data_IF_676035598545
#
_entry.id   IF_676035598545
#
_cell.length_a   1.000
_cell.length_b   1.000
_cell.length_c   1.000
_cell.angle_alpha   90.00
_cell.angle_beta   90.00
_cell.angle_gamma   90.00
#
_symmetry.space_group_name_H-M   'P 1'
#
loop_
_entity.id
_entity.type
_entity.pdbx_description
1 polymer ?
#
# COMPACT_ATOMS: atom_id res chain seq x y z
N UNK A 1 -14.34 -26.90 12.19
CA UNK A 1 -13.27 -26.62 11.42
C UNK A 1 -13.30 -26.32 10.33
N UNK A 2 -12.38 -25.61 9.14
CA UNK A 2 -12.65 -25.50 7.94
C UNK A 2 -11.66 -26.29 7.03
N UNK A 3 -11.54 -27.02 6.46
CA UNK A 3 -10.79 -27.10 5.37
C UNK A 3 -10.34 -26.65 4.07
N UNK A 4 -9.45 -25.75 3.91
CA UNK A 4 -9.35 -24.83 2.47
C UNK A 4 -8.11 -24.92 1.87
N UNK A 5 -8.38 -25.01 -0.07
CA UNK A 5 -7.33 -24.57 -0.56
C UNK A 5 -6.74 -23.32 -0.72
N UNK A 6 -5.47 -23.19 0.19
CA UNK A 6 -5.47 -21.84 -0.19
C UNK A 6 -4.72 -21.49 -1.57
N UNK A 7 -4.65 -19.57 -1.92
CA UNK A 7 -4.13 -19.50 -2.94
C UNK A 7 -3.26 -19.89 -3.67
N UNK A 8 -2.27 -20.61 -3.08
CA UNK A 8 -0.88 -21.15 -3.39
C UNK A 8 -1.29 -22.70 -3.98
N UNK A 9 -2.66 -23.26 -3.13
CA UNK A 9 -3.29 -24.59 -4.38
C UNK A 9 -4.23 -24.27 -5.06
N UNK A 10 -4.45 -24.99 -6.30
CA UNK A 10 -5.73 -25.17 -7.59
C UNK A 10 -6.99 -25.08 -7.00
N UNK A 11 -7.93 -24.48 -7.52
CA UNK A 11 -9.74 -24.48 -7.04
C UNK A 11 -10.24 -25.59 -6.58
N UNK A 12 -10.90 -25.62 -5.93
CA UNK A 12 -11.80 -27.05 -5.25
C UNK A 12 -12.58 -27.68 -6.22
N UNK A 13 -12.51 -28.81 -6.55
CA UNK A 13 -13.20 -29.35 -7.41
C UNK A 13 -14.22 -30.59 -6.53
N UNK A 14 -15.60 -29.74 -6.31
CA UNK A 14 -16.32 -30.56 -5.88
C UNK A 14 -16.85 -31.81 -5.83
N UNK A 15 -16.72 -32.68 -7.02
CA UNK A 15 -16.90 -33.78 -7.74
C UNK A 15 -16.19 -34.64 -7.38
N UNK A 16 -14.84 -34.46 -6.70
CA UNK A 16 -13.93 -35.03 -6.77
C UNK A 16 -13.69 -35.30 -5.28
N UNK A 17 -13.87 -36.79 -4.67
CA UNK A 17 -13.49 -36.84 -3.19
C UNK A 17 -12.10 -37.01 -2.99
N UNK A 18 -11.37 -35.80 -3.11
CA UNK A 18 -9.92 -36.54 -3.02
C UNK A 18 -9.60 -35.02 -1.66
N UNK A 19 -9.05 -35.90 -0.50
CA UNK A 19 -8.90 -35.19 0.58
C UNK A 19 -7.11 -34.14 0.43
N UNK A 20 -6.49 -34.13 -0.01
CA UNK A 20 -5.06 -33.36 -1.09
C UNK A 20 -5.26 -32.27 -1.53
N UNK A 21 -6.88 -31.90 -2.09
CA UNK A 21 -7.10 -30.52 -2.24
C UNK A 21 -6.68 -29.78 -1.60
N UNK A 22 -6.91 -30.01 -0.19
CA UNK A 22 -6.46 -28.94 1.03
C UNK A 22 -5.30 -28.78 1.52
N UNK A 23 -4.97 -28.00 1.68
CA UNK A 23 -3.64 -27.65 2.44
C UNK A 23 -3.57 -27.26 3.56
N UNK A 24 -4.82 -26.35 4.15
CA UNK A 24 -5.02 -25.68 5.47
C UNK A 24 -6.26 -25.61 5.98
N UNK A 25 -6.02 -25.57 7.44
CA UNK A 25 -7.12 -25.54 8.23
C UNK A 25 -7.50 -24.39 8.99
N UNK A 26 -8.75 -23.95 9.14
CA UNK A 26 -9.29 -22.58 9.94
C UNK A 26 -10.00 -23.17 10.67
N UNK A 27 -10.84 -21.57 11.31
CA UNK A 27 -11.83 -21.89 11.71
C UNK A 27 -13.00 -20.91 11.08
N UNK A 28 -13.99 -21.06 11.54
CA UNK A 28 -15.49 -20.79 11.63
C UNK A 28 -16.15 -20.56 12.97
N UNK A 29 -16.32 -19.52 13.17
CA UNK A 29 -17.69 -19.09 14.47
C UNK A 29 -18.95 -18.54 13.14
N UNK A 30 -19.81 -19.43 14.43
CA UNK A 30 -21.32 -18.80 14.07
C UNK A 30 -21.62 -17.38 14.20
N UNK A 31 -21.94 -16.41 12.69
CA UNK A 31 -22.27 -15.24 13.59
C UNK A 31 -23.38 -15.10 13.38
N UNK A 32 -24.21 -13.81 13.40
CA UNK A 32 -25.57 -13.27 13.18
C UNK A 32 -26.23 -13.45 11.73
N UNK A 33 -25.19 -13.38 10.49
CA UNK A 33 -25.52 -13.81 9.56
C UNK A 33 -24.03 -14.63 8.86
N UNK A 34 -24.12 -16.04 8.91
CA UNK A 34 -23.03 -16.84 8.40
C UNK A 34 -22.14 -17.04 9.20
N UNK A 35 -20.87 -16.83 8.52
CA UNK A 35 -19.82 -17.11 9.36
C UNK A 35 -18.53 -16.26 9.89
N UNK A 36 -17.90 -15.94 10.75
CA UNK A 36 -16.44 -15.36 10.76
C UNK A 36 -15.48 -16.68 10.92
N UNK A 37 -14.58 -16.11 10.17
CA UNK A 37 -13.54 -16.95 9.81
C UNK A 37 -12.22 -16.54 10.46
N UNK A 38 -11.29 -17.59 11.09
CA UNK A 38 -10.41 -16.66 11.62
C UNK A 38 -9.14 -18.26 11.22
N UNK A 39 -7.94 -17.73 10.63
CA UNK A 39 -6.97 -18.35 9.98
C UNK A 39 -5.91 -18.50 11.93
N UNK A 40 -6.35 -19.29 13.08
CA UNK A 40 -5.25 -19.81 14.37
C UNK A 40 -3.80 -19.64 14.08
N UNK A 41 -3.31 -20.42 12.96
CA UNK A 41 -2.17 -20.15 12.41
C UNK A 41 -1.75 -18.84 12.17
N UNK A 42 -2.26 -17.59 11.90
CA UNK A 42 -2.13 -16.17 11.14
C UNK A 42 -1.55 -15.54 12.76
N UNK A 43 -0.44 -15.59 13.60
CA UNK A 43 -0.05 -15.36 14.26
C UNK A 43 -0.48 -13.41 14.74
N UNK A 44 0.04 -13.32 13.14
CA UNK A 44 0.09 -11.51 13.41
C UNK A 44 -1.41 -10.39 12.85
N UNK A 45 -2.37 -11.56 12.49
CA UNK A 45 -3.77 -11.11 12.06
C UNK A 45 -4.95 -10.47 13.57
N UNK A 46 -5.14 -9.73 13.08
CA UNK A 46 -6.17 -9.07 13.69
C UNK A 46 -7.24 -9.98 13.70
N UNK A 47 -8.20 -10.42 14.94
CA UNK A 47 -9.07 -11.36 15.25
C UNK A 47 -10.40 -11.19 13.74
N UNK A 48 -10.50 -9.78 13.04
CA UNK A 48 -11.75 -9.72 12.44
C UNK A 48 -10.92 -9.54 10.64
N UNK A 49 -9.83 -10.28 10.81
CA UNK A 49 -8.97 -10.03 9.52
C UNK A 49 -8.88 -11.87 8.80
N UNK A 50 -9.07 -12.51 8.11
CA UNK A 50 -8.93 -13.36 7.22
C UNK A 50 -7.53 -13.39 6.22
N UNK A 51 -6.29 -14.27 6.62
CA UNK A 51 -5.10 -13.66 5.59
C UNK A 51 -5.62 -13.78 4.03
N UNK A 52 -5.21 -13.00 3.38
CA UNK A 52 -5.55 -13.30 1.82
C UNK A 52 -5.13 -14.09 1.42
N UNK A 53 -4.53 -15.59 1.80
CA UNK A 53 -3.81 -16.59 1.01
C UNK A 53 -5.50 -17.86 1.55
N UNK A 54 -6.39 -17.48 2.63
CA UNK A 54 -7.45 -18.31 2.42
C UNK A 54 -9.05 -17.48 2.26
N UNK A 55 -8.60 -16.42 1.28
CA UNK A 55 -9.70 -15.29 1.18
C UNK A 55 -10.46 -15.93 -0.25
N UNK A 56 -11.96 -15.50 -0.81
CA UNK A 56 -12.94 -16.07 -2.08
C UNK A 56 -12.10 -17.47 -2.29
N UNK A 57 -12.26 -18.26 -1.21
CA UNK A 57 -12.14 -20.04 -1.30
C UNK A 57 -13.09 -20.60 -1.30
N UNK A 58 -13.71 -21.63 -2.42
CA UNK A 58 -14.65 -22.68 -1.65
C UNK A 58 -13.65 -23.67 -1.13
N UNK A 59 -14.40 -23.94 0.23
CA UNK A 59 -13.97 -24.78 1.74
C UNK A 59 -15.19 -25.28 2.07
N UNK A 60 -14.58 -26.42 2.92
CA UNK A 60 -15.21 -27.62 3.29
C UNK A 60 -15.68 -27.13 4.80
N UNK A 61 -16.64 -26.85 5.35
CA UNK A 61 -16.81 -26.60 7.05
C UNK A 61 -17.32 -28.55 7.58
N UNK A 62 -16.71 -28.69 8.79
CA UNK A 62 -17.23 -29.46 9.21
C UNK A 62 -17.96 -28.78 10.55
N UNK A 63 -19.29 -29.23 10.39
CA UNK A 63 -20.40 -29.00 11.56
C UNK A 63 -21.40 -30.09 12.23
N UNK A 64 -21.60 -30.58 13.18
CA UNK A 64 -22.46 -31.91 13.26
C UNK A 64 -22.42 -32.70 12.68
N UNK A 65 -21.55 -33.12 12.35
CA UNK A 65 -20.97 -34.57 11.50
C UNK A 65 -21.32 -34.31 10.05
N UNK A 66 -21.61 -33.29 9.46
CA UNK A 66 -21.36 -32.90 8.03
C UNK A 66 -20.59 -32.01 7.54
N UNK A 67 -20.44 -32.30 6.67
CA UNK A 67 -19.23 -31.57 5.65
C UNK A 67 -20.15 -30.51 4.63
N UNK A 68 -19.98 -29.16 4.95
CA UNK A 68 -20.49 -28.17 3.99
C UNK A 68 -19.51 -27.34 3.42
N UNK A 69 -20.02 -27.16 2.04
CA UNK A 69 -19.43 -26.45 1.19
C UNK A 69 -20.00 -25.17 1.16
N UNK A 70 -18.74 -24.39 1.47
CA UNK A 70 -18.96 -22.80 1.56
C UNK A 70 -17.58 -22.37 0.96
N UNK A 71 -17.99 -20.84 0.65
CA UNK A 71 -16.90 -19.91 0.66
C UNK A 71 -16.63 -18.68 0.95
N UNK A 72 -15.58 -19.06 1.86
CA UNK A 72 -14.81 -17.73 2.31
C UNK A 72 -14.78 -16.33 2.08
N UNK A 73 -15.03 -15.06 2.56
CA UNK A 73 -15.39 -13.79 2.08
C UNK A 73 -14.07 -13.39 1.03
N UNK A 74 -14.06 -12.32 0.34
CA UNK A 74 -12.74 -11.26 0.04
C UNK A 74 -12.94 -10.17 1.45
N UNK A 75 -11.88 -9.85 1.40
CA UNK A 75 -11.63 -8.64 2.15
C UNK A 75 -11.87 -7.15 1.34
N UNK A 76 -12.00 -6.27 2.20
CA UNK A 76 -12.68 -5.22 1.39
C UNK A 76 -10.83 -4.43 0.89
N UNK A 77 -11.00 -4.14 -0.23
CA UNK A 77 -9.43 -3.28 -0.51
C UNK A 77 -8.83 -2.23 0.38
N UNK A 78 -10.10 -1.32 1.20
CA UNK A 78 -10.34 -0.53 1.81
C UNK A 78 -9.23 -0.98 3.49
N UNK A 79 -9.68 -2.42 3.84
CA UNK A 79 -9.74 -2.96 5.04
C UNK A 79 -8.02 -4.11 4.41
N UNK A 80 -7.27 -3.90 3.60
CA UNK A 80 -6.42 -3.80 3.70
C UNK A 80 -5.76 -3.46 2.47
N UNK A 81 -4.24 -2.45 3.24
CA UNK A 81 -3.66 -1.53 2.68
C UNK A 81 -2.51 -0.57 3.28
N UNK A 82 -2.31 -0.26 3.24
CA UNK A 82 -1.49 1.66 3.94
C UNK A 82 -1.90 2.29 3.24
N UNK A 83 -2.27 3.82 4.37
CA UNK A 83 -2.44 5.11 4.63
C UNK A 83 -0.58 5.51 4.53
N UNK A 84 -0.15 6.19 3.92
CA UNK A 84 0.74 7.39 4.42
C UNK A 84 0.33 8.92 4.25
N UNK A 85 0.70 9.42 5.55
CA UNK A 85 0.91 10.88 5.42
C UNK A 85 2.01 11.38 5.66
N UNK A 86 2.16 12.60 5.04
CA UNK A 86 3.54 13.19 4.82
C UNK A 86 3.21 14.71 5.53
N UNK A 87 3.94 15.54 6.32
CA UNK A 87 3.83 16.76 6.38
C UNK A 87 5.65 17.08 5.83
N UNK A 88 5.38 18.00 4.59
CA UNK A 88 7.01 18.40 3.87
C UNK A 88 6.65 19.76 4.37
N UNK A 89 8.53 20.25 4.93
CA UNK A 89 8.79 21.69 4.93
C UNK A 89 9.91 21.66 3.71
N UNK A 90 9.58 22.81 2.98
CA UNK A 90 10.76 22.96 1.96
C UNK A 90 11.47 24.60 2.58
N UNK A 91 12.63 24.63 2.54
CA UNK A 91 13.62 25.67 2.65
C UNK A 91 13.73 26.36 1.49
N UNK A 92 14.26 27.75 1.89
CA UNK A 92 14.34 28.58 0.49
C UNK A 92 16.04 28.07 -0.29
N UNK A 93 16.87 27.34 0.50
CA UNK A 93 18.14 27.05 -0.27
C UNK A 93 17.59 25.43 -0.99
N UNK A 94 16.66 24.91 -0.53
CA UNK A 94 15.68 23.45 -1.41
C UNK A 94 16.31 22.46 -0.50
N UNK A 95 16.68 22.59 0.66
CA UNK A 95 16.42 21.69 1.75
C UNK A 95 14.83 21.17 2.10
N UNK A 96 15.11 19.82 2.36
CA UNK A 96 13.35 19.50 3.15
C UNK A 96 13.31 18.90 4.42
N UNK A 97 12.63 19.34 5.17
CA UNK A 97 12.00 18.30 6.31
C UNK A 97 10.97 17.46 6.16
N UNK A 98 11.23 16.29 6.22
CA UNK A 98 9.82 15.07 6.03
C UNK A 98 9.52 14.25 7.59
N UNK A 99 8.31 15.06 7.91
CA UNK A 99 7.80 13.67 9.00
C UNK A 99 6.77 12.99 7.90
N UNK A 100 6.60 11.58 7.84
CA UNK A 100 5.70 10.58 7.18
C UNK A 100 5.09 9.69 8.41
N UNK A 101 4.18 9.69 8.41
CA UNK A 101 3.26 8.43 9.24
C UNK A 101 2.62 7.42 8.26
N UNK A 102 3.17 5.94 8.32
CA UNK A 102 2.79 4.71 7.77
C UNK A 102 1.87 4.19 9.39
N UNK A 103 0.15 4.01 8.42
CA UNK A 103 -0.86 3.56 9.10
C UNK A 103 -1.44 2.25 7.82
N UNK A 104 -0.80 0.81 8.91
CA UNK A 104 -1.07 -0.34 7.62
C UNK A 104 -2.39 -1.38 8.39
N UNK A 105 -3.03 -1.82 7.60
CA UNK A 105 -4.33 -3.10 7.35
C UNK A 105 -3.91 -3.97 6.74
N UNK A 106 -4.82 -4.83 7.73
CA UNK A 106 -4.90 -6.26 6.56
C UNK A 106 -3.34 -7.23 6.55
N UNK A 107 -3.47 -7.87 5.71
CA UNK A 107 -1.98 -8.37 5.15
C UNK A 107 -0.71 -7.48 5.32
N UNK A 108 -0.88 -6.50 5.15
CA UNK A 108 0.43 -4.91 5.56
C UNK A 108 0.88 -5.21 6.58
N UNK A 109 -0.31 -5.09 7.36
CA UNK A 109 -0.23 -4.77 9.02
C UNK A 109 0.12 -6.23 9.72
N UNK A 110 -0.29 -7.25 9.10
CA UNK A 110 0.38 -8.44 9.65
C UNK A 110 2.06 -8.52 9.52
N UNK A 111 2.34 -8.78 8.06
CA UNK A 111 3.88 -8.86 7.80
C UNK A 111 4.76 -7.57 8.75
N UNK A 112 4.28 -6.53 8.82
CA UNK A 112 4.77 -5.97 9.48
C UNK A 112 5.02 -5.63 10.61
N UNK A 113 4.24 -6.49 11.68
CA UNK A 113 3.98 -7.05 12.83
C UNK A 113 4.91 -8.01 13.05
N UNK A 114 5.20 -8.93 12.38
CA UNK A 114 5.56 -10.38 12.22
C UNK A 114 6.96 -9.63 11.97
N UNK A 115 7.55 -8.53 10.93
CA UNK A 115 9.02 -7.84 10.85
C UNK A 115 9.34 -6.67 12.13
N UNK A 116 8.38 -6.47 12.72
CA UNK A 116 8.63 -5.76 14.06
C UNK A 116 8.83 -6.41 15.31
N UNK A 117 7.55 -7.45 15.54
CA UNK A 117 7.69 -8.48 16.74
C UNK A 117 9.33 -8.13 17.52
N UNK A 118 9.89 -8.67 17.25
CA UNK A 118 11.39 -9.18 17.61
C UNK A 118 12.42 -8.41 16.85
N UNK A 119 12.30 -7.22 16.47
CA UNK A 119 13.17 -6.49 15.98
C UNK A 119 13.81 -5.33 17.00
N UNK A 120 15.31 -5.28 17.59
CA UNK A 120 16.34 -5.30 18.22
C UNK A 120 16.53 -3.70 17.66
N UNK A 121 16.75 -2.55 18.89
CA UNK A 121 17.02 -1.04 18.67
C UNK A 121 17.54 -1.04 17.42
N UNK A 122 18.94 -1.40 17.28
CA UNK A 122 20.10 -1.20 16.43
C UNK A 122 19.36 -1.88 14.99
N UNK A 123 18.28 -2.84 14.84
CA UNK A 123 18.13 -3.48 13.68
C UNK A 123 17.03 -2.28 13.09
N UNK A 124 16.04 -2.05 13.79
CA UNK A 124 15.13 -1.04 13.43
C UNK A 124 15.78 0.31 13.48
N UNK A 125 16.67 0.73 14.07
CA UNK A 125 17.40 1.66 13.23
C UNK A 125 17.56 1.82 11.83
N UNK A 126 18.50 0.75 11.64
CA UNK A 126 18.97 0.24 10.51
C UNK A 126 17.99 0.22 9.17
N UNK A 127 16.57 -0.17 9.67
CA UNK A 127 15.56 0.00 8.82
C UNK A 127 14.83 1.02 8.71
N UNK A 128 14.89 2.45 8.98
CA UNK A 128 14.51 3.26 9.10
C UNK A 128 15.47 4.47 8.42
N UNK A 129 16.89 3.76 8.56
CA UNK A 129 18.23 5.01 7.84
C UNK A 129 17.71 4.17 6.77
N UNK A 130 17.76 3.62 6.15
CA UNK A 130 17.59 2.66 4.77
C UNK A 130 16.51 3.00 4.06
N UNK A 131 15.46 3.23 5.21
CA UNK A 131 13.78 3.63 4.11
C UNK A 131 14.31 5.54 4.28
N UNK A 132 15.07 6.22 4.86
CA UNK A 132 14.86 7.39 4.60
C UNK A 132 16.00 7.76 3.78
N UNK A 133 17.20 6.55 3.64
CA UNK A 133 18.16 7.15 2.26
C UNK A 133 17.11 6.69 0.74
N UNK A 134 16.08 6.07 0.46
CA UNK A 134 15.46 5.87 -0.54
C UNK A 134 15.10 7.07 -0.87
N UNK A 135 14.65 8.19 0.09
CA UNK A 135 13.64 9.62 0.37
C UNK A 135 14.97 10.35 -1.03
N UNK A 136 16.20 10.28 -0.36
CA UNK A 136 17.32 10.92 -0.78
C UNK A 136 18.77 10.41 -0.35
N UNK A 137 19.98 10.19 -1.46
CA UNK A 137 20.83 9.73 -1.00
C UNK A 137 21.55 10.40 0.53
N UNK A 138 21.56 11.78 0.78
CA UNK A 138 21.80 12.63 1.77
C UNK A 138 21.07 12.71 2.79
N UNK A 139 20.21 11.52 2.49
CA UNK A 139 18.82 12.57 4.18
C UNK A 139 19.42 11.66 5.42
N UNK A 140 19.24 12.51 6.04
CA UNK A 140 19.54 12.58 7.66
C UNK A 140 17.88 12.08 8.12
N UNK A 141 18.31 10.74 8.85
CA UNK A 141 17.47 10.16 9.88
C UNK A 141 17.06 11.10 11.19
N UNK A 142 16.33 11.66 11.85
CA UNK A 142 16.62 12.74 12.54
C UNK A 142 15.47 11.81 13.87
N UNK A 143 14.55 11.47 13.63
CA UNK A 143 13.73 10.51 14.73
C UNK A 143 12.39 9.57 14.23
N UNK A 144 12.23 8.54 14.88
CA UNK A 144 11.46 7.21 14.40
C UNK A 144 10.70 6.86 15.53
N UNK A 145 9.63 6.00 15.03
CA UNK A 145 9.36 5.35 16.03
C UNK A 145 8.05 4.11 15.68
N UNK A 146 7.68 3.06 16.04
CA UNK A 146 6.84 2.20 15.73
C UNK A 146 5.43 2.13 16.58
N UNK A 147 4.18 1.85 16.56
CA UNK A 147 3.04 1.17 17.91
C UNK A 147 3.75 0.27 17.93
N UNK A 148 3.22 0.09 19.13
CA UNK A 148 3.07 -1.71 19.63
C UNK A 148 3.18 -2.86 18.63
N UNK A 149 3.59 -4.05 18.17
CA UNK A 149 3.41 -4.88 17.31
C UNK A 149 2.15 -5.75 17.59
N UNK A 150 1.98 -5.73 19.47
CA UNK A 150 0.94 -6.86 19.92
C UNK A 150 -0.18 -6.03 19.86
N UNK A 151 -0.46 -4.55 19.59
CA UNK A 151 -1.75 -3.86 19.99
C UNK A 151 -2.52 -4.11 18.55
N UNK A 152 -3.36 -5.38 18.55
CA UNK A 152 -4.33 -5.37 17.65
C UNK A 152 -5.33 -4.63 17.50
N UNK A 153 -5.81 -4.19 18.43
CA UNK A 153 -6.63 -2.89 18.77
C UNK A 153 -6.64 -1.50 17.31
N UNK A 154 -5.51 -1.49 17.12
CA UNK A 154 -4.96 -0.33 16.12
C UNK A 154 -4.54 -0.52 15.29
N UNK A 155 -4.44 0.29 14.09
CA UNK A 155 -3.39 0.27 12.92
C UNK A 155 -2.41 -0.02 13.03
N UNK A 156 -0.97 -1.02 12.82
CA UNK A 156 0.00 -0.73 13.02
C UNK A 156 0.78 0.06 12.22
N UNK A 157 1.57 1.41 12.93
CA UNK A 157 2.07 2.54 12.87
C UNK A 157 3.29 2.88 12.54
N UNK A 158 3.86 3.42 11.45
CA UNK A 158 5.36 3.71 11.55
C UNK A 158 5.51 5.37 11.51
N UNK A 159 6.72 5.92 11.98
CA UNK A 159 6.95 7.02 12.10
C UNK A 159 8.11 7.26 11.90
N UNK A 160 8.52 8.74 10.86
CA UNK A 160 10.12 9.30 10.67
C UNK A 160 9.81 10.26 10.61
N UNK A 161 11.05 10.93 10.90
CA UNK A 161 11.27 12.25 10.59
C UNK A 161 12.69 12.03 9.66
N UNK A 162 13.05 12.94 8.79
CA UNK A 162 14.22 13.34 8.29
C UNK A 162 14.78 14.47 7.37
N UNK A 163 15.51 14.69 7.35
CA UNK A 163 16.20 16.12 6.88
C UNK A 163 16.97 15.75 5.46
N UNK A 164 16.38 16.26 4.54
CA UNK A 164 17.43 16.33 3.06
C UNK A 164 18.17 17.98 2.74
N UNK A 165 19.57 17.83 2.57
CA UNK A 165 20.13 18.92 1.97
C UNK A 165 20.07 18.59 0.87
N UNK A 166 19.79 20.37 -0.16
CA UNK A 166 19.29 20.02 -1.58
C UNK A 166 18.90 19.47 -2.46
N UNK A 167 17.42 18.68 -1.77
CA UNK A 167 16.76 18.00 -2.21
C UNK A 167 15.92 18.47 -3.51
N UNK A 168 15.70 19.58 -3.06
CA UNK A 168 14.85 20.63 -4.43
C UNK A 168 16.33 21.13 -5.39
N UNK A 169 15.88 20.70 -6.67
CA UNK A 169 16.72 21.31 -7.75
C UNK A 169 16.76 22.57 -8.14
N UNK A 170 17.66 23.43 -8.00
CA UNK A 170 17.49 25.01 -7.70
C UNK A 170 18.24 25.39 -9.57
N UNK A 171 17.22 25.54 -9.97
CA UNK A 171 17.39 26.78 -11.39
C UNK A 171 17.07 28.28 -11.69
N UNK A 172 17.79 28.70 -11.03
CA UNK A 172 18.09 30.29 -11.04
C UNK A 172 16.97 30.43 -9.88
N UNK A 173 15.79 31.06 -9.82
CA UNK A 173 14.52 31.74 -9.17
C UNK A 173 13.37 30.27 -8.97
N UNK A 174 13.97 29.26 -9.70
CA UNK A 174 13.25 27.85 -9.04
C UNK A 174 13.73 27.02 -8.34
N UNK A 175 12.69 26.70 -7.95
CA UNK A 175 12.67 24.96 -6.94
C UNK A 175 12.04 24.20 -7.63
N UNK A 176 12.61 22.94 -8.23
CA UNK A 176 11.83 22.27 -8.45
C UNK A 176 12.10 20.42 -8.03
N UNK A 177 11.14 19.90 -7.98
CA UNK A 177 11.06 18.77 -6.83
C UNK A 177 9.97 17.07 -7.36
N UNK A 178 10.34 16.10 -7.20
CA UNK A 178 9.33 15.32 -6.80
C UNK A 178 9.12 15.19 -5.59
N UNK A 179 7.68 14.75 -5.52
CA UNK A 179 7.15 14.03 -3.79
C UNK A 179 8.37 13.30 -2.74
N UNK A 180 8.78 13.42 -2.06
CA UNK A 180 9.50 12.31 -1.61
C UNK A 180 8.69 11.10 -1.00
N UNK A 181 9.49 9.86 -1.44
CA UNK A 181 8.93 8.56 -0.82
C UNK A 181 7.33 8.81 -1.41
N UNK A 182 6.52 9.06 -2.34
CA UNK A 182 5.56 8.84 -3.29
C UNK A 182 5.43 8.02 -4.42
N UNK A 183 5.68 6.88 -4.59
CA UNK A 183 5.72 6.29 -5.54
C UNK A 183 4.56 4.98 -5.86
N UNK A 184 3.96 4.85 -7.55
CA UNK A 184 3.18 3.75 -7.19
C UNK A 184 3.72 3.18 -8.44
N UNK A 185 3.80 1.38 -7.74
CA UNK A 185 4.71 0.87 -8.74
C UNK A 185 3.24 -0.27 -9.02
N UNK A 186 4.00 -0.66 -10.48
CA UNK A 186 2.99 -2.15 -10.98
C UNK A 186 4.12 -3.15 -11.09
N UNK A 187 3.49 -4.77 -11.03
CA UNK A 187 4.23 -5.57 -11.34
C UNK A 187 3.51 -6.01 -12.70
N UNK A 188 5.08 -5.32 -14.08
CA UNK A 188 5.15 -4.78 -15.39
C UNK A 188 5.71 -6.37 -15.63
N UNK A 189 5.18 -6.84 -16.12
CA UNK A 189 5.72 -8.40 -16.69
C UNK A 189 6.53 -7.61 -18.32
N UNK A 190 7.83 -8.12 -18.20
CA UNK A 190 9.10 -7.70 -19.12
C UNK A 190 8.19 -8.35 -20.81
N UNK A 191 7.48 -9.40 -20.58
CA UNK A 191 7.13 -9.40 -22.25
C UNK A 191 5.75 -8.98 -22.27
N UNK A 192 5.79 -8.40 -23.92
CA UNK A 192 4.92 -8.10 -24.45
C UNK A 192 3.71 -8.77 -24.73
N UNK A 193 4.04 -10.11 -24.52
CA UNK A 193 2.89 -10.99 -25.26
C UNK A 193 2.77 -11.91 -24.03
N UNK A 194 1.84 -12.26 -23.59
CA UNK A 194 1.65 -12.96 -22.34
C UNK A 194 1.16 -15.07 -22.64
N UNK A 195 1.05 -16.06 -22.53
CA UNK A 195 0.10 -17.36 -22.61
C UNK A 195 -0.25 -17.47 -21.32
N UNK A 196 -0.29 -16.33 -20.29
CA UNK A 196 -1.45 -16.76 -19.16
C UNK A 196 -1.68 -15.61 -18.70
N UNK A 197 -3.03 -16.12 -17.57
CA UNK A 197 -3.07 -14.38 -16.55
C UNK A 197 -1.98 -13.46 -15.86
N UNK A 198 -2.07 -12.45 -15.58
CA UNK A 198 -1.79 -11.72 -14.36
C UNK A 198 -2.72 -12.46 -13.10
N UNK A 199 -1.58 -13.09 -12.37
CA UNK A 199 -2.20 -13.43 -10.75
C UNK A 199 -1.43 -12.48 -9.83
N UNK A 200 -2.27 -11.67 -9.19
CA UNK A 200 -1.72 -10.59 -7.90
C UNK A 200 -2.03 -11.63 -6.79
N UNK A 201 -1.20 -10.99 -5.35
CA UNK A 201 -1.31 -11.76 -4.29
C UNK A 201 -2.52 -11.54 -3.52
N UNK A 202 -2.88 -10.05 -3.67
CA UNK A 202 -4.16 -9.81 -2.50
C UNK A 202 -5.06 -8.88 -3.57
N UNK A 203 -5.78 -8.39 -2.85
CA UNK A 203 -6.53 -7.02 -2.99
C UNK A 203 -6.31 -5.82 -2.30
N UNK A 204 -5.88 -5.01 -2.68
CA UNK A 204 -5.78 -3.48 -1.17
C UNK A 204 -5.98 -1.85 -1.73
N UNK A 205 -5.37 -1.19 -0.65
CA UNK A 205 -5.57 0.03 -0.79
C UNK A 205 -4.23 0.51 -0.53
N UNK A 206 -3.44 1.63 -1.57
CA UNK A 206 -2.25 2.29 -1.62
C UNK A 206 -3.10 4.08 -0.98
N UNK A 207 -3.17 4.35 -0.02
CA UNK A 207 -3.00 5.92 0.26
C UNK A 207 -1.98 6.96 0.13
N UNK A 208 -1.84 8.33 -0.64
CA UNK A 208 -0.97 8.81 0.18
C UNK A 208 -1.49 10.25 0.32
N UNK A 209 -1.55 10.95 1.55
CA UNK A 209 -1.90 12.35 1.72
C UNK A 209 -0.86 13.04 2.31
N UNK A 210 -0.26 14.33 1.13
CA UNK A 210 0.69 14.64 1.48
C UNK A 210 0.22 16.47 1.97
N UNK A 211 0.76 17.12 2.66
CA UNK A 211 1.14 18.46 2.89
C UNK A 211 2.70 19.21 2.87
N UNK A 212 2.49 20.33 2.25
CA UNK A 212 3.80 20.96 1.44
C UNK A 212 3.88 22.27 2.23
N UNK A 213 4.57 22.70 3.35
CA UNK A 213 4.77 24.03 3.18
C UNK A 213 5.90 24.72 2.46
N UNK A 214 5.47 25.82 1.63
CA UNK A 214 6.31 26.37 1.46
C UNK A 214 7.36 27.29 1.88
N UNK A 215 8.45 27.64 1.31
CA UNK A 215 8.52 29.23 1.82
C UNK A 215 8.41 30.12 1.85
N UNK A 216 8.54 31.00 2.45
CA UNK A 216 7.98 32.59 2.60
C UNK A 216 7.89 33.10 1.07
N UNK A 217 9.25 33.35 0.41
CA UNK A 217 10.19 34.04 -0.41
C UNK A 217 9.41 32.97 -2.19
N UNK A 218 8.61 31.83 -1.48
CA UNK A 218 8.38 31.13 -2.86
C UNK A 218 6.83 31.25 -3.33
N UNK A 219 6.44 31.28 -4.60
CA UNK A 219 4.77 30.66 -4.55
C UNK A 219 5.05 29.66 -5.81
N UNK A 220 3.67 28.81 -6.10
CA UNK A 220 3.32 28.04 -6.87
C UNK A 220 3.20 28.34 -8.59
N UNK A 221 4.62 27.67 -9.08
CA UNK A 221 5.02 27.83 -10.57
C UNK A 221 4.50 26.68 -11.70
N UNK A 222 4.06 25.79 -11.01
CA UNK A 222 3.34 24.74 -11.67
C UNK A 222 3.28 23.23 -10.51
N UNK A 223 1.74 22.86 -10.89
CA UNK A 223 1.72 22.03 -10.22
C UNK A 223 1.14 20.51 -11.36
N UNK A 224 1.44 19.44 -11.05
CA UNK A 224 0.87 18.14 -12.27
C UNK A 224 -0.88 18.29 -12.15
N UNK A 225 -0.69 17.88 -13.38
CA UNK A 225 -2.42 17.46 -13.41
C UNK A 225 -3.08 16.82 -12.78
N UNK A 226 -4.36 16.26 -12.36
CA UNK A 226 -4.80 15.44 -11.80
C UNK A 226 -5.04 14.11 -12.87
N UNK A 227 -4.86 13.08 -12.12
CA UNK A 227 -4.89 11.62 -13.23
C UNK A 227 -6.19 11.04 -12.68
N UNK A 228 -7.26 10.59 -12.91
CA UNK A 228 -8.35 9.49 -13.09
C UNK A 228 -8.30 8.59 -13.63
N UNK A 229 -8.06 7.46 -13.32
CA UNK A 229 -7.97 6.11 -13.90
C UNK A 229 -9.32 4.90 -13.35
N UNK A 230 -10.03 4.59 -14.36
CA UNK A 230 -10.96 3.53 -13.73
C UNK A 230 -11.00 2.26 -14.08
N UNK A 231 -10.89 1.04 -14.22
CA UNK A 231 -10.81 -0.53 -14.69
C UNK A 231 -11.32 -1.35 -13.65
N UNK A 232 -12.27 -2.51 -14.68
CA UNK A 232 -12.50 -3.55 -13.58
C UNK A 232 -11.54 -3.90 -12.45
N UNK A 233 -10.40 -3.66 -12.81
CA UNK A 233 -9.30 -4.36 -11.88
C UNK A 233 -8.46 -3.50 -11.02
N UNK A 234 -8.92 -2.20 -11.45
CA UNK A 234 -8.41 -1.35 -10.12
C UNK A 234 -8.48 0.65 -10.90
N UNK A 235 -8.55 1.15 -9.41
CA UNK A 235 -8.79 2.46 -10.14
C UNK A 235 -7.77 2.81 -9.38
N UNK A 236 -6.91 4.12 -9.98
CA UNK A 236 -5.95 5.04 -9.73
C UNK A 236 -6.33 6.62 -9.72
N UNK A 237 -6.34 7.75 -8.74
CA UNK A 237 -6.29 8.95 -8.75
C UNK A 237 -4.67 9.40 -8.04
N UNK A 238 -4.71 10.81 -8.80
CA UNK A 238 -3.54 12.00 -8.37
C UNK A 238 -3.95 12.66 -8.52
N UNK A 239 -4.06 13.50 -7.41
CA UNK A 239 -3.89 15.52 -7.51
C UNK A 239 -3.56 16.25 -6.63
N UNK A 240 -3.03 17.12 -7.22
CA UNK A 240 -2.22 18.40 -6.84
C UNK A 240 -3.47 19.39 -6.49
N UNK A 241 -3.55 20.33 -5.49
CA UNK A 241 -3.94 21.89 -5.28
C UNK A 241 -3.37 22.93 -4.40
N UNK A 242 -3.01 24.05 -4.32
CA UNK A 242 -2.61 24.72 -3.15
C UNK A 242 -3.80 25.84 -2.61
N UNK A 243 -3.36 26.13 -1.03
CA UNK A 243 -4.32 26.95 -0.56
C UNK A 243 -3.52 27.90 -0.03
N UNK A 244 -3.41 29.14 0.10
CA UNK A 244 -2.38 30.06 0.25
C UNK A 244 -0.88 29.37 0.14
N UNK A 245 -0.06 29.37 1.45
CA UNK A 245 1.39 29.23 1.12
C UNK A 245 1.47 27.60 1.47
N UNK A 246 0.20 26.55 1.31
CA UNK A 246 0.75 25.39 1.17
C UNK A 246 0.40 24.78 0.19
N UNK A 247 1.01 23.41 -0.24
CA UNK A 247 0.58 22.49 -1.55
C UNK A 247 0.23 21.33 -0.94
N UNK A 248 -0.83 20.51 -1.43
CA UNK A 248 -1.84 19.35 -0.94
C UNK A 248 -1.37 18.67 -2.22
N UNK A 249 -1.08 17.30 -1.65
CA UNK A 249 -1.15 15.93 -2.53
C UNK A 249 -2.21 15.08 -1.83
N UNK A 250 -3.35 14.18 -2.98
CA UNK A 250 -3.80 13.36 -2.51
C UNK A 250 -3.85 12.15 -3.62
N UNK A 251 -3.11 10.91 -3.65
CA UNK A 251 -3.03 10.00 -4.27
C UNK A 251 -3.98 8.69 -3.94
N UNK A 252 -4.26 7.64 -4.52
CA UNK A 252 -5.13 6.38 -4.36
C UNK A 252 -5.29 5.32 -5.65
N UNK A 253 -4.58 4.23 -4.83
CA UNK A 253 -4.45 3.29 -5.48
C UNK A 253 -5.31 2.31 -5.21
N UNK A 254 -6.77 1.50 -5.68
CA UNK A 254 -7.41 0.41 -4.92
C UNK A 254 -7.13 -0.67 -6.32
N UNK A 255 -6.69 -1.82 -6.04
CA UNK A 255 -6.58 -2.86 -6.58
C UNK A 255 -8.20 -4.00 -5.87
N UNK A 256 -8.81 -4.16 -6.94
CA UNK A 256 -9.70 -4.83 -6.90
C UNK A 256 -10.39 -5.86 -7.01
N UNK A 257 -9.18 -6.76 -7.65
CA UNK A 257 -9.03 -7.88 -8.14
C UNK A 257 -7.48 -8.70 -8.44
N UNK A 258 -7.43 -9.93 -8.34
CA UNK A 258 -6.06 -10.77 -7.81
C UNK A 258 -5.76 -11.23 -9.16
N UNK A 259 -6.68 -11.47 -9.87
CA UNK A 259 -6.73 -12.15 -11.22
C UNK A 259 -6.99 -11.22 -12.85
N UNK A 260 -5.94 -11.20 -13.83
CA UNK A 260 -6.22 -10.04 -14.96
C UNK A 260 -6.41 -11.38 -15.75
N UNK A 261 -7.63 -11.23 -16.53
CA UNK A 261 -7.96 -12.20 -17.85
C UNK A 261 -6.38 -11.92 -18.90
N UNK A 262 -5.82 -13.15 -19.81
CA UNK A 262 -5.08 -12.74 -20.61
C UNK A 262 -5.60 -11.49 -21.30
N UNK A 263 -6.84 -11.60 -21.63
CA UNK A 263 -7.26 -10.72 -23.11
C UNK A 263 -7.21 -9.03 -22.32
N UNK A 264 -6.70 -8.92 -21.33
CA UNK A 264 -6.68 -7.47 -20.69
C UNK A 264 -5.47 -7.32 -20.09
N UNK A 265 -4.56 -8.05 -20.65
CA UNK A 265 -2.94 -7.72 -20.21
C UNK A 265 -2.66 -6.41 -20.87
N UNK A 266 -3.41 -6.28 -22.02
CA UNK A 266 -2.80 -4.62 -22.93
C UNK A 266 -3.55 -3.76 -21.88
N UNK A 267 -4.83 -3.51 -21.15
CA UNK A 267 -5.27 -2.97 -20.60
C UNK A 267 -4.10 -2.28 -19.48
N UNK A 268 -3.80 -3.38 -18.83
CA UNK A 268 -3.06 -3.67 -17.35
C UNK A 268 -1.82 -2.78 -17.46
N UNK A 269 -1.23 -3.25 -18.38
CA UNK A 269 -0.01 -2.45 -19.19
C UNK A 269 0.16 -0.77 -19.04
N UNK A 270 -0.64 -0.46 -19.68
CA UNK A 270 -0.97 0.89 -19.78
C UNK A 270 -1.83 1.35 -18.99
N UNK A 271 -2.48 1.11 -17.62
CA UNK A 271 -3.00 1.37 -16.30
C UNK A 271 -1.53 1.27 -15.60
N UNK A 272 -0.70 0.79 -15.73
CA UNK A 272 0.62 0.69 -14.95
C UNK A 272 1.86 2.15 -15.59
N UNK A 273 1.76 1.69 -16.68
CA UNK A 273 2.08 3.08 -17.56
C UNK A 273 2.24 4.37 -17.07
N UNK A 274 0.80 4.39 -17.10
CA UNK A 274 -0.22 6.03 -16.65
C UNK A 274 0.55 6.31 -15.28
N UNK A 275 0.27 5.41 -14.23
CA UNK A 275 -0.15 5.28 -12.84
C UNK A 275 1.68 5.84 -12.53
N UNK A 276 2.37 4.92 -12.95
CA UNK A 276 4.06 5.07 -13.22
C UNK A 276 4.33 6.77 -13.48
N UNK A 277 3.97 6.85 -14.67
CA UNK A 277 4.27 8.29 -14.83
C UNK A 277 3.48 9.34 -14.36
N UNK A 278 2.73 9.28 -13.80
CA UNK A 278 1.72 10.73 -12.91
C UNK A 278 2.26 10.73 -11.25
N UNK A 279 2.47 9.60 -11.07
CA UNK A 279 3.42 9.63 -10.04
C UNK A 279 5.11 9.93 -9.75
N UNK A 280 5.90 10.68 -11.04
CA UNK A 280 7.07 10.74 -11.19
C UNK A 280 6.48 12.43 -11.45
N UNK A 281 5.88 13.06 -11.58
CA UNK A 281 6.00 14.29 -12.06
C UNK A 281 6.32 15.86 -11.55
N UNK A 282 6.92 16.41 -11.80
CA UNK A 282 8.14 17.46 -11.58
C UNK A 282 6.80 18.72 -10.45
N UNK A 283 6.91 18.77 -9.89
CA UNK A 283 6.24 20.19 -8.97
C UNK A 283 7.56 20.98 -9.12
N UNK A 284 7.29 22.39 -9.44
CA UNK A 284 7.88 23.87 -9.32
C UNK A 284 6.68 24.71 -8.73
N UNK A 285 8.11 25.56 -8.29
CA UNK A 285 8.39 26.46 -7.06
C UNK A 285 8.76 27.44 -7.75
N UNK A 286 8.17 28.91 -7.83
CA UNK A 286 9.28 29.68 -8.14
C UNK A 286 9.57 30.83 -7.29
N UNK A 287 10.52 31.59 -7.24
CA UNK A 287 10.80 32.85 -6.30
C UNK A 287 9.49 33.79 -6.45
N UNK A 288 9.12 34.78 -5.55
CA UNK A 288 8.68 36.05 -5.48
C UNK A 288 9.41 36.93 -6.11
N UNK A 289 9.05 37.71 -6.81
CA UNK A 289 9.52 38.66 -7.40
C UNK A 289 9.13 39.78 -6.13
N UNK A 290 10.23 40.16 -5.52
CA UNK A 290 9.82 41.71 -4.61
C UNK A 290 9.40 42.69 -5.37
N UNK A 291 8.75 42.95 -4.00
CA UNK A 291 7.68 44.56 -4.64
C UNK A 291 8.80 45.74 -4.59
#
# INVERSE_FOLDING_TARGET
>A
YVLIPTHGVGKLTREFPYPFQFNHCIVAIEAKEGYHFLDPTGETYSFHYLPSEDQNRDALLFQNQKGIFIHTPTADPQENGVLYRQIIKISSDGSIEVEKTSLSFGDIAASNRATYMDCGPTELREIFERAVSTVHPGAKLIDYSISDPLDFGQPFTKIYRCFAEGYCKKAGDLLIFQLPDVSYSCFVPTKEKRRYPIELSYVHSLKNEVEIYLPDDYEVYYLPKAVKIKTPYFDFSSSYWHEGTKVFYRGERIRKATVIPLKDYPLYRKFCHLMERSSGEWVVLKKKKGL
#
